data_IF_460152625855
#
_entry.id   IF_460152625855
#
_cell.length_a   1.000
_cell.length_b   1.000
_cell.length_c   1.000
_cell.angle_alpha   90.00
_cell.angle_beta   90.00
_cell.angle_gamma   90.00
#
_symmetry.space_group_name_H-M   'P 1'
#
loop_
_entity.id
_entity.type
_entity.pdbx_description
1 polymer ?
#
# COMPACT_ATOMS: atom_id res chain seq x y z
N UNK A 1 11.13 -27.50 -4.73
CA UNK A 1 9.64 -26.87 -4.73
C UNK A 1 9.49 -26.42 -6.00
N UNK A 2 8.28 -26.63 -6.78
CA UNK A 2 7.23 -25.81 -7.68
C UNK A 2 7.28 -24.13 -7.23
N UNK A 3 7.82 -23.04 -7.77
CA UNK A 3 7.71 -21.88 -6.87
C UNK A 3 6.51 -21.51 -7.97
N UNK A 4 5.50 -20.84 -7.56
CA UNK A 4 4.29 -20.42 -7.71
C UNK A 4 4.21 -18.85 -7.72
N UNK A 5 3.88 -18.20 -9.67
CA UNK A 5 4.12 -17.51 -9.70
C UNK A 5 3.02 -16.57 -10.07
N UNK A 6 2.83 -15.75 -9.19
CA UNK A 6 1.45 -14.70 -9.58
C UNK A 6 1.55 -13.75 -10.31
N UNK A 7 0.54 -13.55 -11.24
CA UNK A 7 0.06 -12.76 -11.90
C UNK A 7 -1.72 -11.73 -11.98
N UNK A 8 -1.04 -10.33 -12.85
CA UNK A 8 -2.17 -9.95 -12.88
C UNK A 8 -3.14 -10.83 -14.13
N UNK A 9 -4.63 -10.06 -14.33
CA UNK A 9 -4.95 -10.63 -15.78
C UNK A 9 -4.13 -9.75 -16.87
N UNK A 10 -3.71 -8.65 -16.76
CA UNK A 10 -3.01 -8.01 -18.19
C UNK A 10 -1.18 -8.80 -17.95
N UNK A 11 -1.27 -10.22 -17.30
CA UNK A 11 0.13 -10.90 -17.58
C UNK A 11 1.60 -9.86 -16.38
N UNK A 12 1.17 -9.14 -15.73
CA UNK A 12 2.33 -8.12 -15.04
C UNK A 12 2.65 -9.24 -13.43
N UNK A 13 3.70 -9.22 -12.80
CA UNK A 13 3.76 -10.03 -11.58
C UNK A 13 2.82 -9.05 -10.91
N UNK A 14 2.27 -9.86 -9.63
CA UNK A 14 0.78 -9.69 -8.59
C UNK A 14 1.94 -9.61 -7.51
N UNK A 15 1.94 -8.38 -6.83
CA UNK A 15 2.63 -7.95 -5.61
C UNK A 15 1.04 -8.69 -4.55
N UNK A 16 1.33 -9.36 -3.73
CA UNK A 16 0.23 -9.59 -3.23
C UNK A 16 0.61 -9.11 -1.49
N UNK A 17 1.89 -9.07 -1.24
CA UNK A 17 2.38 -8.39 0.72
C UNK A 17 2.78 -6.96 0.02
N UNK A 18 1.88 -6.73 1.11
CA UNK A 18 1.94 -4.90 1.34
C UNK A 18 2.02 -4.68 2.78
N UNK A 19 2.38 -3.56 2.57
CA UNK A 19 2.37 -2.89 4.64
C UNK A 19 2.48 -1.47 4.12
N UNK A 20 2.19 -1.15 5.10
CA UNK A 20 0.73 0.58 5.28
C UNK A 20 2.08 1.22 6.08
N UNK A 21 2.27 2.61 6.35
CA UNK A 21 3.21 3.26 7.13
C UNK A 21 2.28 4.74 7.28
N UNK A 22 1.99 5.16 8.36
CA UNK A 22 2.01 6.59 8.51
C UNK A 22 3.18 7.60 8.77
N UNK A 23 2.81 8.93 8.23
CA UNK A 23 3.93 9.56 8.38
C UNK A 23 3.38 11.25 8.39
N UNK A 24 4.05 12.48 8.90
CA UNK A 24 3.67 13.79 8.46
C UNK A 24 4.27 14.47 7.82
N UNK A 25 5.64 14.16 7.60
CA UNK A 25 6.32 14.41 6.36
C UNK A 25 6.79 14.36 5.19
N UNK A 26 5.76 14.81 4.42
CA UNK A 26 5.60 13.73 2.87
C UNK A 26 6.74 14.60 2.08
N UNK A 27 7.66 15.76 2.31
CA UNK A 27 9.00 16.10 1.25
C UNK A 27 9.87 15.32 1.85
N UNK A 28 10.10 15.05 3.20
CA UNK A 28 11.11 14.74 3.49
C UNK A 28 11.50 13.03 3.32
N UNK A 29 10.19 12.17 3.37
CA UNK A 29 9.84 10.71 3.17
C UNK A 29 9.82 11.01 1.39
N UNK A 30 9.54 11.27 1.06
CA UNK A 30 9.30 11.19 -0.58
C UNK A 30 11.06 12.06 -1.65
N UNK A 31 11.55 13.11 -0.84
CA UNK A 31 12.90 13.09 -1.15
C UNK A 31 13.42 12.06 -0.73
N UNK A 32 13.98 11.31 0.11
CA UNK A 32 14.37 10.83 0.46
C UNK A 32 13.97 9.25 -0.12
N UNK A 33 13.35 9.22 -0.58
CA UNK A 33 12.93 7.78 -1.11
C UNK A 33 13.15 7.95 -3.00
N UNK A 34 13.23 9.06 -3.82
CA UNK A 34 14.22 9.61 -4.64
C UNK A 34 16.05 9.34 -4.45
N UNK A 35 16.27 9.69 -3.48
CA UNK A 35 17.86 9.00 -3.05
C UNK A 35 18.42 7.83 -2.90
N UNK A 36 16.93 7.23 -2.56
CA UNK A 36 16.84 5.82 -2.11
C UNK A 36 17.84 4.44 -3.11
N UNK A 37 19.09 4.19 -2.93
CA UNK A 37 19.39 3.23 -3.88
C UNK A 37 18.63 1.89 -4.57
N UNK A 38 18.29 1.60 -5.73
CA UNK A 38 17.30 0.89 -6.26
C UNK A 38 16.34 1.00 -6.62
N UNK A 39 15.75 2.44 -6.28
CA UNK A 39 14.30 3.00 -6.51
C UNK A 39 14.73 3.66 -7.97
N UNK A 40 13.39 4.07 -8.43
CA UNK A 40 13.11 5.14 -9.45
C UNK A 40 11.84 5.47 -9.43
N UNK A 41 11.73 6.50 -9.69
CA UNK A 41 10.41 7.34 -9.18
C UNK A 41 9.53 7.32 -10.92
N UNK A 42 8.59 6.60 -10.62
CA UNK A 42 7.54 6.60 -12.05
C UNK A 42 7.23 8.02 -12.06
N UNK A 43 6.66 8.42 -13.56
CA UNK A 43 6.33 9.62 -13.99
C UNK A 43 4.89 9.80 -13.31
N UNK A 44 4.71 10.56 -12.92
CA UNK A 44 3.23 10.77 -12.20
C UNK A 44 1.66 10.57 -13.20
N UNK A 45 0.99 9.31 -12.42
CA UNK A 45 -0.10 9.04 -13.37
C UNK A 45 -0.92 10.18 -13.17
N UNK A 46 -1.04 10.96 -14.47
CA UNK A 46 -2.47 12.28 -14.65
C UNK A 46 -4.05 11.49 -14.72
N UNK A 47 -4.20 10.81 -13.83
CA UNK A 47 -5.57 10.68 -13.25
C UNK A 47 -6.82 12.15 -14.41
N UNK A 48 -7.30 11.67 -15.25
CA UNK A 48 -7.66 12.98 -15.83
C UNK A 48 -8.96 13.11 -14.65
N UNK A 49 -8.85 14.66 -14.53
CA UNK A 49 -10.11 14.86 -13.36
C UNK A 49 -10.15 14.98 -12.23
N UNK A 50 -9.06 14.70 -11.72
CA UNK A 50 -8.65 14.84 -10.32
C UNK A 50 -7.75 15.84 -10.11
N UNK A 51 -8.16 17.43 -9.56
CA UNK A 51 -6.70 18.57 -8.97
C UNK A 51 -5.93 17.84 -8.49
N UNK A 52 -4.54 17.26 -8.57
CA UNK A 52 -3.71 17.18 -8.20
C UNK A 52 -3.57 17.58 -6.92
N UNK A 53 -3.64 16.59 -5.62
CA UNK A 53 -3.16 16.78 -4.93
C UNK A 53 -1.39 16.58 -4.71
N UNK A 54 -1.21 17.76 -4.69
CA UNK A 54 0.42 17.54 -5.61
C UNK A 54 1.33 16.55 -4.53
N UNK A 55 0.94 16.00 -3.21
CA UNK A 55 1.40 14.99 -2.54
C UNK A 55 1.32 13.41 -2.71
N UNK A 56 1.48 12.86 -4.04
CA UNK A 56 1.38 11.75 -4.57
C UNK A 56 3.09 11.42 -5.22
N UNK A 57 3.28 10.36 -4.75
CA UNK A 57 4.80 10.00 -5.62
C UNK A 57 4.99 8.36 -5.52
N UNK A 58 5.68 8.00 -6.46
CA UNK A 58 5.51 6.37 -6.53
C UNK A 58 7.01 6.37 -7.09
N UNK A 59 7.48 5.06 -6.50
CA UNK A 59 8.99 4.83 -6.50
C UNK A 59 8.46 3.25 -7.16
N UNK A 60 9.15 2.58 -8.07
CA UNK A 60 9.32 1.01 -8.00
C UNK A 60 10.95 0.41 -8.08
N UNK A 61 11.19 -0.39 -7.80
CA UNK A 61 12.15 -1.59 -7.96
C UNK A 61 11.91 -2.45 -8.40
N UNK A 62 12.63 -3.13 -9.27
CA UNK A 62 13.45 -4.12 -10.53
C UNK A 62 13.84 -4.80 -10.74
N UNK A 63 13.89 -6.05 -11.33
CA UNK A 63 15.12 -6.55 -11.96
C UNK A 63 15.87 -6.13 -13.22
N UNK A 64 17.34 -5.57 -13.04
CA UNK A 64 17.69 -5.11 -14.69
C UNK A 64 18.28 -6.68 -15.18
N UNK A 65 17.55 -7.71 -15.20
CA UNK A 65 18.22 -8.61 -16.44
C UNK A 65 17.90 -8.82 -17.69
N UNK A 66 18.78 -8.08 -18.47
CA UNK A 66 18.59 -7.90 -19.88
C UNK A 66 18.08 -9.06 -21.09
N UNK A 67 16.88 -9.53 -20.34
CA UNK A 67 16.04 -9.76 -21.79
C UNK A 67 14.56 -9.53 -21.47
N UNK A 68 14.02 -9.11 -22.32
CA UNK A 68 12.70 -9.12 -22.59
C UNK A 68 11.34 -8.87 -21.34
N UNK A 69 11.87 -7.75 -21.00
CA UNK A 69 10.69 -7.73 -19.83
C UNK A 69 11.16 -7.41 -18.40
N UNK A 70 11.75 -6.13 -17.94
CA UNK A 70 11.75 -5.69 -16.38
C UNK A 70 10.81 -6.11 -15.38
N UNK A 71 11.13 -7.03 -14.93
CA UNK A 71 9.93 -7.76 -14.20
C UNK A 71 10.36 -6.91 -12.75
N UNK A 72 9.20 -6.09 -12.43
CA UNK A 72 8.99 -4.94 -10.82
C UNK A 72 9.16 -6.25 -9.76
N UNK A 73 9.68 -5.67 -8.77
CA UNK A 73 9.94 -6.69 -7.57
C UNK A 73 9.29 -5.96 -6.26
N UNK A 74 8.76 -4.47 -6.99
CA UNK A 74 8.79 -3.79 -5.46
C UNK A 74 7.82 -2.47 -5.62
N UNK A 75 6.78 -2.23 -5.18
CA UNK A 75 6.32 -0.66 -5.36
C UNK A 75 6.04 0.24 -4.14
N UNK A 76 6.41 1.12 -3.51
CA UNK A 76 6.64 2.40 -2.94
C UNK A 76 5.79 3.41 -3.27
N UNK A 77 4.35 3.93 -2.67
CA UNK A 77 3.73 4.66 -2.58
C UNK A 77 3.59 5.78 -1.83
N UNK A 78 3.83 7.08 -1.53
CA UNK A 78 3.81 8.12 -0.91
C UNK A 78 2.91 9.35 -1.02
N UNK A 79 1.88 9.14 -0.05
CA UNK A 79 0.91 9.90 0.16
C UNK A 79 0.99 11.49 0.73
N UNK A 80 -0.05 12.46 1.31
CA UNK A 80 0.64 13.14 2.28
C UNK A 80 0.69 12.86 3.16
N UNK A 81 0.41 11.52 3.71
CA UNK A 81 0.23 11.04 5.31
C UNK A 81 0.51 9.06 5.70
N UNK A 82 0.51 9.04 4.19
CA UNK A 82 0.90 6.67 4.25
C UNK A 82 2.19 7.10 3.62
N UNK A 83 2.76 5.92 3.57
CA UNK A 83 3.18 5.09 2.66
C UNK A 83 3.03 3.54 2.62
N UNK A 84 2.56 3.49 1.08
CA UNK A 84 2.41 2.35 0.26
C UNK A 84 3.46 1.38 0.30
N UNK A 85 3.65 -0.10 0.75
CA UNK A 85 4.70 -0.81 0.44
C UNK A 85 3.89 -2.09 -0.44
N UNK A 86 4.48 -2.32 -1.29
CA UNK A 86 3.94 -3.62 -2.56
C UNK A 86 5.18 -4.00 -2.92
N UNK A 87 5.08 -6.02 -2.96
CA UNK A 87 6.10 -6.11 -3.46
C UNK A 87 5.32 -8.43 -3.20
N UNK A 88 6.39 -9.03 -4.09
CA UNK A 88 6.11 -10.36 -4.50
C UNK A 88 6.63 -11.37 -3.53
N UNK A 89 6.87 -11.28 -2.47
CA UNK A 89 7.23 -12.16 -1.54
C UNK A 89 7.65 -11.55 0.16
N UNK A 90 7.84 -11.76 0.96
CA UNK A 90 8.15 -11.72 2.64
C UNK A 90 9.80 -10.95 2.42
N UNK A 91 10.28 -12.13 2.16
CA UNK A 91 11.96 -11.88 2.51
C UNK A 91 12.16 -10.16 1.84
N UNK A 92 11.29 -10.08 0.91
CA UNK A 92 11.27 -8.52 -0.12
C UNK A 92 10.89 -7.50 0.87
N UNK A 93 10.00 -7.82 1.37
CA UNK A 93 8.95 -6.72 2.18
C UNK A 93 10.41 -6.53 3.70
N UNK A 94 10.44 -7.36 4.11
CA UNK A 94 11.62 -7.85 5.26
C UNK A 94 13.27 -6.41 4.56
N UNK A 95 13.43 -6.84 3.59
CA UNK A 95 14.69 -6.03 3.01
C UNK A 95 14.43 -4.43 2.93
N UNK A 96 13.08 -4.22 2.24
CA UNK A 96 12.41 -2.92 2.24
C UNK A 96 12.08 -2.30 3.61
N UNK A 97 11.56 -2.98 4.08
CA UNK A 97 11.51 -2.66 5.71
C UNK A 97 12.82 -1.99 6.28
N UNK A 98 13.71 -2.75 6.14
CA UNK A 98 14.98 -2.31 7.16
C UNK A 98 15.53 -1.57 6.15
N UNK A 99 15.88 -1.22 4.93
CA UNK A 99 16.14 0.33 4.08
C UNK A 99 15.14 1.45 4.33
N UNK A 100 13.87 1.33 4.77
CA UNK A 100 13.20 2.07 5.30
C UNK A 100 13.24 3.04 6.63
N UNK A 101 13.53 1.89 7.44
CA UNK A 101 13.68 2.19 8.64
C UNK A 101 15.61 2.66 8.84
N UNK A 102 16.01 2.45 8.03
CA UNK A 102 17.70 2.96 8.02
C UNK A 102 17.59 4.00 7.25
N UNK A 103 16.66 4.86 6.42
CA UNK A 103 16.86 5.55 5.47
C UNK A 103 15.58 7.10 5.93
N UNK A 104 14.64 6.45 7.32
CA UNK A 104 13.59 7.25 8.17
C UNK A 104 13.74 7.24 9.06
N UNK A 105 13.95 6.36 9.82
CA UNK A 105 14.11 5.76 11.38
C UNK A 105 12.37 6.02 11.68
N UNK A 106 12.46 7.06 12.89
CA UNK A 106 11.19 7.48 13.23
C UNK A 106 10.32 8.08 12.53
N UNK A 107 10.89 8.65 11.48
CA UNK A 107 10.01 9.60 10.26
C UNK A 107 8.28 8.59 10.20
N UNK A 108 8.47 7.45 9.90
CA UNK A 108 7.55 6.48 9.22
C UNK A 108 7.42 5.25 10.66
N UNK A 109 5.90 5.29 11.02
CA UNK A 109 5.45 4.86 11.84
C UNK A 109 4.43 3.43 11.18
N UNK A 110 4.89 2.30 11.31
CA UNK A 110 4.53 0.89 10.67
C UNK A 110 2.78 0.82 11.24
N UNK A 111 1.88 0.56 10.43
CA UNK A 111 0.68 -0.07 11.18
C UNK A 111 0.32 -1.15 10.70
N UNK A 112 0.80 -1.96 9.65
CA UNK A 112 0.24 -2.89 9.75
C UNK A 112 0.56 -3.69 8.10
N UNK A 113 0.92 -5.29 7.92
CA UNK A 113 1.19 -5.98 6.69
C UNK A 113 0.44 -7.25 6.16
N UNK A 114 0.58 -7.31 5.25
CA UNK A 114 -0.29 -8.31 4.76
C UNK A 114 0.55 -9.66 4.09
N UNK A 115 0.86 -10.63 4.43
CA UNK A 115 1.91 -11.35 3.34
C UNK A 115 0.97 -12.83 2.87
N UNK A 116 0.54 -12.91 3.30
CA UNK A 116 -0.69 -14.01 2.47
C UNK A 116 -1.28 -13.65 1.07
N UNK A 117 -1.05 -14.94 0.42
CA UNK A 117 -1.58 -14.64 -1.12
C UNK A 117 -2.97 -14.98 -0.96
N UNK A 118 -3.63 -14.39 -2.20
CA UNK A 118 -4.68 -15.57 -2.41
C UNK A 118 -4.94 -16.61 -2.25
N UNK A 119 -6.35 -17.02 -1.53
CA UNK A 119 -6.19 -18.31 -1.74
C UNK A 119 -6.75 -19.08 -2.26
N UNK A 120 -5.52 -19.93 -3.40
CA UNK A 120 -6.48 -21.20 -4.39
C UNK A 120 -6.01 -22.19 -4.00
N UNK A 121 -7.03 -23.01 -4.04
CA UNK A 121 -7.56 -24.53 -4.48
C UNK A 121 -6.48 -24.86 -5.90
N UNK A 122 -5.31 -25.37 -5.57
CA UNK A 122 -4.42 -26.08 -6.31
C UNK A 122 -4.86 -27.65 -6.21
N UNK A 123 -4.61 -28.11 -7.77
CA UNK A 123 -4.49 -29.60 -7.99
C UNK A 123 -3.60 -30.13 -7.39
N UNK A 124 -3.45 -31.64 -7.37
CA UNK A 124 -2.26 -32.23 -7.36
C UNK A 124 -1.46 -32.29 -8.93
N UNK A 125 -2.30 -32.53 -9.80
CA UNK A 125 -1.60 -32.46 -11.08
C UNK A 125 -0.88 -31.22 -11.38
N UNK A 126 -1.69 -30.05 -11.37
CA UNK A 126 -0.72 -28.50 -11.17
C UNK A 126 0.13 -28.91 -10.34
N UNK A 127 0.43 -29.40 -9.29
CA UNK A 127 1.65 -29.34 -7.90
C UNK A 127 2.64 -30.04 -8.86
N UNK A 128 2.66 -30.91 -9.31
CA UNK A 128 3.52 -32.07 -10.24
C UNK A 128 3.74 -31.69 -11.28
N UNK A 129 3.58 -30.60 -11.77
CA UNK A 129 4.18 -30.34 -13.17
C UNK A 129 5.82 -29.60 -13.14
N UNK A 130 6.76 -30.10 -14.33
CA UNK A 130 7.64 -29.57 -14.34
C UNK A 130 7.69 -28.27 -14.56
N UNK A 131 6.61 -27.20 -14.78
CA UNK A 131 7.26 -25.68 -14.91
C UNK A 131 6.70 -25.48 -13.40
N UNK A 132 6.76 -24.06 -13.35
CA UNK A 132 6.37 -23.05 -12.08
C UNK A 132 4.92 -22.77 -12.39
N UNK A 133 4.11 -23.15 -11.26
CA UNK A 133 2.47 -22.82 -11.71
C UNK A 133 2.16 -21.26 -11.58
N UNK A 134 2.17 -20.60 -12.63
CA UNK A 134 1.42 -19.64 -12.62
C UNK A 134 0.18 -19.25 -12.37
N UNK A 135 -0.80 -18.07 -11.48
CA UNK A 135 -1.69 -18.10 -10.99
C UNK A 135 -2.09 -16.76 -11.42
N UNK A 136 -3.18 -16.51 -11.97
CA UNK A 136 -3.66 -15.16 -12.54
C UNK A 136 -4.55 -14.88 -11.62
N UNK A 137 -4.15 -13.61 -10.66
CA UNK A 137 -5.07 -13.16 -9.71
C UNK A 137 -6.20 -12.30 -10.41
N UNK A 138 -7.74 -12.30 -10.17
CA UNK A 138 -8.76 -11.76 -10.56
C UNK A 138 -8.77 -10.19 -10.06
N UNK A 139 -9.28 -8.81 -10.48
CA UNK A 139 -9.24 -7.68 -10.16
C UNK A 139 -10.29 -7.90 -8.76
N UNK A 140 -11.22 -8.89 -8.87
CA UNK A 140 -12.25 -8.99 -7.59
C UNK A 140 -11.28 -9.80 -6.19
N UNK A 141 -10.27 -10.99 -6.79
CA UNK A 141 -9.72 -11.51 -5.58
C UNK A 141 -8.75 -10.40 -5.12
N UNK A 142 -8.26 -9.19 -5.92
CA UNK A 142 -7.45 -8.33 -5.26
C UNK A 142 -7.89 -7.63 -4.50
N UNK A 143 -8.81 -6.68 -4.81
CA UNK A 143 -9.95 -6.02 -4.05
C UNK A 143 -10.55 -6.24 -2.65
N UNK A 144 -10.68 -7.81 -2.66
CA UNK A 144 -10.89 -8.30 -1.67
C UNK A 144 -9.58 -8.93 -1.01
N UNK A 145 -8.89 -9.14 -0.63
CA UNK A 145 -7.53 -9.17 -0.39
C UNK A 145 -6.95 -8.01 0.14
N UNK A 146 -7.12 -6.93 -0.43
CA UNK A 146 -6.87 -5.09 -0.21
C UNK A 146 -7.91 -4.78 0.82
N UNK A 147 -8.85 -4.97 0.68
CA UNK A 147 -10.31 -4.61 1.56
C UNK A 147 -9.97 -5.34 2.94
N UNK A 148 -9.38 -6.67 3.19
CA UNK A 148 -9.44 -6.96 4.24
C UNK A 148 -8.01 -6.54 5.02
N UNK A 149 -7.21 -6.29 4.42
CA UNK A 149 -5.66 -5.50 4.73
C UNK A 149 -6.19 -3.91 5.17
N UNK A 150 -6.69 -3.58 4.85
CA UNK A 150 -7.11 -2.05 4.93
C UNK A 150 -8.39 -2.27 5.84
N UNK A 151 -9.30 -2.86 5.99
CA UNK A 151 -10.32 -2.49 6.95
C UNK A 151 -9.36 -2.47 8.52
N UNK A 152 -8.49 -3.73 8.63
CA UNK A 152 -7.73 -4.05 10.09
C UNK A 152 -6.88 -2.69 10.29
N UNK A 153 -5.94 -2.31 9.45
CA UNK A 153 -5.29 -1.31 9.79
C UNK A 153 -6.25 -0.27 9.80
N UNK A 154 -7.17 0.40 8.65
CA UNK A 154 -8.33 1.35 9.30
C UNK A 154 -8.50 1.71 10.41
N UNK A 155 -9.24 0.59 10.96
CA UNK A 155 -10.21 0.26 12.45
C UNK A 155 -9.18 0.46 13.08
N UNK A 156 -7.95 -0.18 13.48
CA UNK A 156 -7.22 0.09 14.42
C UNK A 156 -6.60 1.07 14.76
N UNK A 157 -6.17 1.75 13.26
CA UNK A 157 -6.11 3.54 12.99
C UNK A 157 -6.74 4.58 14.32
N UNK A 158 -7.66 3.91 14.02
CA UNK A 158 -8.91 5.08 14.83
C UNK A 158 -8.39 5.15 16.39
N UNK A 159 -7.72 3.88 16.45
CA UNK A 159 -7.54 3.96 18.37
C UNK A 159 -6.02 3.73 18.64
N UNK A 160 -5.14 4.48 17.93
CA UNK A 160 -4.01 4.30 17.93
C UNK A 160 -2.95 6.13 17.59
N UNK A 161 -2.20 5.98 18.16
CA UNK A 161 -1.44 7.65 18.40
C UNK A 161 -1.25 7.76 16.58
N UNK A 162 -1.40 8.86 16.28
CA UNK A 162 -1.41 9.28 14.85
C UNK A 162 -0.82 10.51 15.03
N UNK A 163 0.19 10.37 13.81
CA UNK A 163 1.51 11.77 13.58
C UNK A 163 0.70 12.53 13.02
N UNK A 164 -0.28 11.93 12.33
CA UNK A 164 -1.22 12.91 11.40
C UNK A 164 -2.07 13.85 12.54
N UNK A 165 -2.24 13.73 13.95
CA UNK A 165 -3.19 14.52 14.64
C UNK A 165 -2.30 14.90 15.81
N UNK A 166 -1.02 14.97 15.42
CA UNK A 166 -0.23 15.71 16.55
C UNK A 166 0.20 14.70 17.52
N UNK A 167 0.05 13.29 17.68
CA UNK A 167 0.63 11.93 18.59
C UNK A 167 -0.91 11.27 19.25
N UNK A 168 -1.84 11.75 19.28
CA UNK A 168 -2.68 11.77 20.01
C UNK A 168 -3.46 10.14 18.91
N UNK A 169 -4.78 9.71 19.44
CA UNK A 169 -5.37 8.96 18.47
C UNK A 169 -6.65 9.53 17.93
N UNK A 170 -6.67 9.18 16.99
CA UNK A 170 -8.41 9.79 16.03
C UNK A 170 -9.40 10.16 17.00
N UNK A 171 -9.74 9.02 17.84
CA UNK A 171 -10.91 9.02 18.80
C UNK A 171 -10.79 10.36 19.24
N UNK A 172 -9.82 10.55 19.84
CA UNK A 172 -9.36 11.11 20.80
C UNK A 172 -9.80 12.59 20.70
N UNK A 173 -8.97 13.37 19.48
CA UNK A 173 -9.20 14.51 19.02
C UNK A 173 -10.18 14.71 18.76
N UNK A 174 -11.45 13.84 18.18
CA UNK A 174 -12.65 13.90 17.71
C UNK A 174 -14.02 14.42 19.24
N UNK A 175 -12.75 14.79 20.26
CA UNK A 175 -13.70 15.71 21.16
C UNK A 175 -14.24 17.21 21.14
N UNK A 176 -13.15 17.52 19.87
CA UNK A 176 -13.31 19.43 19.13
C UNK A 176 -13.72 19.48 17.87
N UNK A 177 -13.97 20.47 17.83
CA UNK A 177 -14.58 21.09 16.39
C UNK A 177 -13.26 21.16 15.20
N UNK A 178 -11.99 20.98 15.91
CA UNK A 178 -10.80 21.43 14.99
C UNK A 178 -10.52 19.78 14.43
N UNK A 179 -10.39 19.21 15.67
CA UNK A 179 -10.03 17.55 15.44
C UNK A 179 -10.93 16.78 15.17
N UNK A 180 -12.32 16.98 14.54
CA UNK A 180 -13.49 16.32 13.88
C UNK A 180 -13.75 16.88 12.32
N UNK A 181 -12.92 18.07 11.98
CA UNK A 181 -12.22 18.86 10.96
C UNK A 181 -11.01 18.09 10.03
N UNK A 182 -10.34 17.84 11.45
CA UNK A 182 -8.84 17.49 10.60
C UNK A 182 -8.94 16.35 10.43
N UNK A 183 -10.14 15.14 11.27
CA UNK A 183 -9.76 13.90 11.06
C UNK A 183 -10.56 13.65 9.85
N UNK A 184 -11.61 14.45 9.58
CA UNK A 184 -12.50 14.29 8.15
C UNK A 184 -11.39 14.37 6.91
N UNK A 185 -10.68 15.68 7.20
CA UNK A 185 -10.01 15.67 5.86
C UNK A 185 -8.63 14.59 5.78
N UNK A 186 -8.30 13.98 6.98
CA UNK A 186 -7.33 12.67 7.04
C UNK A 186 -7.99 11.64 5.75
N UNK A 187 -9.30 11.30 6.63
CA UNK A 187 -10.14 10.53 5.88
C UNK A 187 -10.65 10.44 4.48
N UNK A 188 -10.65 11.53 3.89
CA UNK A 188 -11.00 12.27 2.58
C UNK A 188 -9.53 12.31 1.97
N UNK A 189 -8.84 12.53 2.35
CA UNK A 189 -7.15 12.01 1.85
C UNK A 189 -6.46 11.27 1.61
N UNK A 190 -6.59 9.66 2.54
CA UNK A 190 -6.74 8.36 2.56
C UNK A 190 -7.71 7.86 1.39
N UNK A 191 -9.13 8.30 1.60
CA UNK A 191 -9.68 7.99 -0.12
C UNK A 191 -9.62 8.71 -1.34
N UNK A 192 -9.10 9.61 -1.46
CA UNK A 192 -8.72 10.13 -2.24
C UNK A 192 -7.46 9.19 -3.18
N UNK A 193 -6.65 8.74 -1.86
CA UNK A 193 -5.59 8.11 -2.29
C UNK A 193 -5.30 6.46 -1.93
N UNK A 194 -6.63 5.92 -1.55
CA UNK A 194 -6.99 5.21 -1.77
C UNK A 194 -5.98 3.47 -2.60
N UNK A 195 -5.27 2.95 -1.47
CA UNK A 195 -4.84 1.95 -1.96
C UNK A 195 -4.84 0.97 -3.64
N UNK A 196 -6.69 0.75 -3.46
CA UNK A 196 -7.29 0.18 -4.72
C UNK A 196 -7.15 0.85 -5.68
N UNK A 197 -7.89 2.07 -5.32
CA UNK A 197 -8.14 3.29 -6.36
C UNK A 197 -6.52 3.41 -7.61
N UNK A 198 -5.49 3.43 -6.59
CA UNK A 198 -4.28 3.73 -7.11
C UNK A 198 -3.70 2.65 -7.92
N UNK A 199 -4.18 1.21 -7.55
CA UNK A 199 -3.66 -0.27 -8.18
C UNK A 199 -4.69 -0.26 -9.07
N UNK A 200 -5.89 -0.15 -9.32
CA UNK A 200 -6.75 -1.00 -10.30
C UNK A 200 -8.15 -0.02 -10.26
N UNK A 201 -7.96 1.05 -9.90
CA UNK A 201 -9.09 2.51 -10.48
C UNK A 201 -10.48 2.19 -9.30
N UNK A 202 -10.45 1.08 -8.94
CA UNK A 202 -11.64 1.14 -7.71
C UNK A 202 -11.16 1.18 -6.26
N UNK A 203 -11.59 1.48 -5.64
CA UNK A 203 -11.78 1.86 -3.92
C UNK A 203 -11.48 0.69 -3.33
N UNK A 204 -10.58 -0.10 -3.01
CA UNK A 204 -10.34 -0.83 -2.03
C UNK A 204 -11.39 -1.36 -0.73
N UNK A 205 -12.00 0.01 0.19
CA UNK A 205 -12.13 0.34 1.13
C UNK A 205 -13.56 0.90 1.51
N UNK A 206 -14.04 0.85 2.20
CA UNK A 206 -15.52 1.50 1.92
C UNK A 206 -15.09 2.42 3.16
N UNK A 207 -14.69 3.82 2.84
CA UNK A 207 -14.30 4.94 3.84
C UNK A 207 -15.68 5.27 4.80
N UNK A 208 -16.57 4.95 4.41
CA UNK A 208 -17.89 5.58 5.42
C UNK A 208 -18.16 3.90 6.64
N UNK A 209 -17.52 3.16 6.71
CA UNK A 209 -17.03 2.02 7.80
C UNK A 209 -16.25 3.06 8.89
N UNK A 210 -14.94 3.87 8.03
CA UNK A 210 -13.85 4.39 8.76
C UNK A 210 -14.82 6.00 9.87
N UNK A 211 -15.47 6.67 8.87
CA UNK A 211 -16.35 7.63 9.72
C UNK A 211 -16.89 7.15 10.49
N UNK A 212 -17.85 6.35 10.18
CA UNK A 212 -18.56 5.43 11.62
C UNK A 212 -17.92 5.54 12.62
N UNK A 213 -16.65 4.54 12.00
CA UNK A 213 -15.75 4.07 13.37
C UNK A 213 -15.08 4.94 14.44
N UNK A 214 -14.95 6.26 13.71
CA UNK A 214 -14.29 7.43 14.24
C UNK A 214 -15.59 8.59 14.97
N UNK A 215 -17.17 8.42 14.50
CA UNK A 215 -17.82 9.21 15.12
C UNK A 215 -18.46 10.28 14.58
N UNK A 216 -17.96 10.63 12.82
CA UNK A 216 -18.11 11.33 11.78
C UNK A 216 -19.62 11.11 11.55
N UNK A 217 -20.82 10.32 11.82
CA UNK A 217 -21.90 10.32 11.24
C UNK A 217 -22.71 11.26 11.55
#
# INVERSE_FOLDING_TARGET
MSEIRYRTTAGAPYFYVMALYEHHEFTFIAGGMAELAGWKEEAPVRSAGATASGKLRRFVQGNNEAAAGASLTARVTVTATELFLECDSRERLDTVKHSLAAAFGFSLHFRGEAVQPPMRQVTQAELSAAEPLTVVVTDEEDRTLMNAFLETVYLEWADRESPAVGGETPRHVMTTQSGRTQVAALIDEMERNDFGRLRSGVTAFDYNKLRAHVGLC
#
